data_IF_104534521267
#
_entry.id   IF_104534521267
#
_cell.length_a   1.000
_cell.length_b   1.000
_cell.length_c   1.000
_cell.angle_alpha   90.00
_cell.angle_beta   90.00
_cell.angle_gamma   90.00
#
_symmetry.space_group_name_H-M   'P 1'
#
loop_
_entity.id
_entity.type
_entity.pdbx_description
1 polymer ?
#
# COMPACT_ATOMS: atom_id res chain seq x y z
N UNK A 1 59.21 -18.91 -40.43
CA UNK A 1 59.41 -17.47 -40.66
C UNK A 1 58.44 -16.63 -41.62
N UNK A 2 57.77 -17.84 -42.42
CA UNK A 2 56.59 -16.78 -43.24
C UNK A 2 55.40 -17.04 -42.09
N UNK A 3 55.17 -18.26 -41.73
CA UNK A 3 53.70 -18.40 -41.20
C UNK A 3 53.37 -17.24 -39.90
N UNK A 4 53.98 -17.29 -38.52
CA UNK A 4 53.66 -16.46 -37.50
C UNK A 4 53.94 -15.14 -38.05
N UNK A 5 54.57 -14.62 -39.50
CA UNK A 5 54.22 -12.96 -39.95
C UNK A 5 52.71 -12.61 -40.10
N UNK A 6 52.23 -13.71 -40.89
CA UNK A 6 50.98 -13.99 -41.87
C UNK A 6 50.05 -14.31 -40.72
N UNK A 7 49.61 -15.16 -39.57
CA UNK A 7 49.23 -15.04 -38.57
C UNK A 7 49.13 -14.03 -37.98
N UNK A 8 49.92 -13.01 -37.59
CA UNK A 8 50.06 -11.67 -36.97
C UNK A 8 49.55 -10.70 -37.76
N UNK A 9 49.44 -10.20 -39.25
CA UNK A 9 49.26 -9.37 -39.74
C UNK A 9 47.10 -9.88 -40.23
N UNK A 10 47.07 -10.76 -40.42
CA UNK A 10 45.42 -11.58 -40.01
C UNK A 10 44.48 -10.77 -38.83
N UNK A 11 45.56 -11.26 -37.72
CA UNK A 11 44.58 -10.70 -36.63
C UNK A 11 44.89 -9.12 -36.36
N UNK A 12 45.81 -8.63 -36.99
CA UNK A 12 45.71 -6.99 -37.01
C UNK A 12 44.74 -6.36 -38.27
N UNK A 13 44.66 -6.95 -39.40
CA UNK A 13 43.31 -6.72 -39.86
C UNK A 13 42.25 -6.69 -39.58
N UNK A 14 42.06 -8.10 -39.21
CA UNK A 14 40.85 -8.30 -38.58
C UNK A 14 40.13 -7.55 -37.00
N UNK A 15 41.23 -7.34 -36.43
CA UNK A 15 40.91 -6.39 -34.92
C UNK A 15 40.40 -4.58 -35.67
N UNK A 16 40.70 -4.38 -36.76
CA UNK A 16 40.69 -3.33 -36.99
C UNK A 16 39.39 -2.40 -37.93
N UNK A 17 39.08 -3.77 -38.93
CA UNK A 17 38.56 -3.80 -39.98
C UNK A 17 37.28 -4.41 -39.24
N UNK A 18 37.29 -5.46 -38.73
CA UNK A 18 36.04 -6.15 -38.33
C UNK A 18 35.20 -7.67 -39.08
N UNK A 19 36.64 -8.01 -40.19
CA UNK A 19 36.41 -8.54 -41.13
C UNK A 19 37.46 -9.42 -41.11
N UNK A 20 37.60 -10.75 -42.18
CA UNK A 20 38.40 -11.91 -42.09
C UNK A 20 39.08 -11.71 -43.91
N UNK A 21 40.33 -11.14 -43.84
CA UNK A 21 40.76 -11.02 -45.19
C UNK A 21 41.56 -12.25 -45.73
N UNK A 22 40.74 -11.89 -46.83
CA UNK A 22 41.29 -13.35 -47.44
C UNK A 22 42.72 -13.33 -48.08
N UNK A 23 42.89 -14.58 -48.29
CA UNK A 23 44.77 -15.15 -48.68
C UNK A 23 45.42 -14.24 -49.51
N UNK A 24 44.90 -13.47 -50.48
CA UNK A 24 45.30 -12.68 -51.82
C UNK A 24 45.67 -11.42 -51.19
N UNK A 25 44.24 -11.13 -50.34
CA UNK A 25 45.00 -9.45 -49.92
C UNK A 25 46.14 -9.66 -48.68
N UNK A 26 46.28 -10.99 -48.04
CA UNK A 26 47.31 -10.67 -46.73
C UNK A 26 48.65 -10.62 -47.56
N UNK A 27 48.91 -11.69 -48.57
CA UNK A 27 50.23 -11.79 -49.42
C UNK A 27 50.58 -10.21 -50.19
N UNK A 28 49.32 -10.24 -50.45
CA UNK A 28 49.61 -8.70 -51.22
C UNK A 28 50.29 -7.35 -50.02
N UNK A 29 49.85 -7.53 -49.00
CA UNK A 29 50.37 -6.71 -47.61
C UNK A 29 51.88 -6.67 -46.87
N UNK A 30 52.28 -8.31 -47.34
CA UNK A 30 53.07 -8.83 -46.84
C UNK A 30 54.30 -8.66 -48.28
N UNK A 31 53.63 -8.64 -48.98
CA UNK A 31 54.68 -8.64 -50.32
C UNK A 31 54.76 -7.28 -50.74
N UNK A 32 53.97 -6.20 -50.65
CA UNK A 32 54.31 -4.96 -50.65
C UNK A 32 54.39 -3.80 -49.86
N UNK A 33 55.29 -4.85 -48.79
CA UNK A 33 55.52 -3.67 -47.11
C UNK A 33 54.36 -3.04 -46.90
N UNK A 34 53.46 -2.39 -47.51
CA UNK A 34 53.03 -1.73 -47.08
C UNK A 34 51.78 -2.27 -45.80
N UNK A 35 52.18 -2.92 -45.26
CA UNK A 35 51.55 -3.67 -43.91
C UNK A 35 50.85 -2.62 -42.85
N UNK A 36 51.86 -1.54 -42.67
CA UNK A 36 52.16 -0.98 -41.89
C UNK A 36 51.09 0.60 -41.92
N UNK A 37 51.46 1.34 -43.50
CA UNK A 37 50.71 2.13 -44.18
C UNK A 37 49.34 1.85 -44.13
N UNK A 38 48.85 0.42 -44.28
CA UNK A 38 47.19 0.03 -44.02
C UNK A 38 47.01 0.36 -42.95
N UNK A 39 47.51 -0.42 -41.76
CA UNK A 39 47.73 -0.45 -40.28
C UNK A 39 47.48 1.14 -39.90
N UNK A 40 47.92 2.19 -40.06
CA UNK A 40 48.27 3.13 -39.95
C UNK A 40 46.98 4.50 -40.47
N UNK A 41 46.59 3.90 -41.91
CA UNK A 41 45.16 4.80 -42.35
C UNK A 41 43.83 3.22 -41.80
N UNK A 42 44.00 2.63 -42.28
CA UNK A 42 42.79 1.59 -41.17
C UNK A 42 42.35 2.70 -39.55
N UNK A 43 44.13 2.92 -38.37
CA UNK A 43 43.55 3.20 -37.47
C UNK A 43 42.64 4.60 -37.71
N UNK A 44 43.49 5.32 -38.27
CA UNK A 44 43.15 6.78 -38.95
C UNK A 44 41.70 6.88 -39.01
N UNK A 45 40.96 5.80 -40.07
CA UNK A 45 39.39 6.14 -41.18
C UNK A 45 38.41 5.26 -39.97
N UNK A 46 39.09 4.09 -39.21
CA UNK A 46 38.12 2.94 -38.72
C UNK A 46 37.85 2.65 -37.31
N UNK A 47 39.45 3.00 -36.46
CA UNK A 47 39.94 2.90 -35.15
C UNK A 47 39.40 3.63 -34.27
N UNK A 48 38.49 4.91 -34.58
CA UNK A 48 38.33 5.91 -33.95
C UNK A 48 36.78 6.01 -33.78
N UNK A 49 35.82 5.47 -34.99
CA UNK A 49 34.58 5.50 -35.12
C UNK A 49 34.32 4.43 -33.94
N UNK A 50 34.05 3.20 -34.39
CA UNK A 50 33.70 1.62 -33.45
C UNK A 50 33.57 2.08 -31.81
N UNK A 51 35.18 2.80 -32.05
CA UNK A 51 35.15 2.77 -30.52
C UNK A 51 34.40 3.90 -30.01
N UNK A 52 34.20 5.08 -30.45
CA UNK A 52 34.09 6.20 -29.88
C UNK A 52 32.40 5.69 -29.91
N UNK A 53 31.79 5.06 -31.03
CA UNK A 53 29.97 4.46 -31.17
C UNK A 53 30.10 3.57 -29.72
N UNK A 54 30.98 2.73 -29.54
CA UNK A 54 30.71 1.38 -28.55
C UNK A 54 30.95 2.33 -26.69
N UNK A 55 31.70 3.42 -26.82
CA UNK A 55 31.73 4.49 -25.89
C UNK A 55 30.25 4.78 -25.97
N UNK A 56 30.02 5.70 -26.48
CA UNK A 56 28.22 6.26 -27.12
C UNK A 56 27.61 5.17 -26.47
N UNK A 57 27.46 4.30 -26.83
CA UNK A 57 26.70 3.26 -26.28
C UNK A 57 26.44 2.82 -24.63
N UNK A 58 27.93 2.68 -24.39
CA UNK A 58 27.70 2.46 -22.53
C UNK A 58 27.51 4.00 -22.04
N UNK A 59 27.88 4.87 -22.33
CA UNK A 59 27.51 6.40 -21.70
C UNK A 59 25.76 6.72 -22.16
N UNK A 60 25.33 6.10 -22.60
CA UNK A 60 24.23 5.93 -23.06
C UNK A 60 22.97 5.33 -22.14
N UNK A 61 23.44 3.68 -21.92
CA UNK A 61 23.40 2.54 -21.05
C UNK A 61 23.66 3.21 -19.20
N UNK A 62 25.13 3.86 -19.08
CA UNK A 62 25.61 4.19 -18.55
C UNK A 62 24.37 5.60 -17.93
N UNK A 63 24.34 6.62 -18.18
CA UNK A 63 22.78 7.55 -18.21
C UNK A 63 21.63 6.49 -17.96
N UNK A 64 20.99 5.78 -18.26
CA UNK A 64 19.86 4.85 -18.30
C UNK A 64 19.79 3.87 -16.70
N UNK A 65 21.13 3.47 -16.16
CA UNK A 65 20.98 3.10 -15.28
C UNK A 65 21.30 3.73 -14.07
N UNK A 66 21.62 5.41 -14.28
CA UNK A 66 21.87 6.60 -13.27
C UNK A 66 20.47 6.96 -12.97
N UNK A 67 19.49 7.22 -14.08
CA UNK A 67 18.14 7.12 -14.09
C UNK A 67 17.32 6.17 -13.32
N UNK A 68 17.44 5.10 -13.29
CA UNK A 68 16.83 3.97 -12.50
C UNK A 68 17.40 3.71 -11.02
N UNK A 69 18.62 4.16 -10.83
CA UNK A 69 19.70 4.49 -9.09
C UNK A 69 18.50 5.85 -8.72
N UNK A 70 18.07 6.56 -9.52
CA UNK A 70 17.67 7.88 -8.92
C UNK A 70 16.03 7.37 -8.97
N UNK A 71 15.17 6.72 -9.54
CA UNK A 71 13.97 6.10 -9.54
C UNK A 71 14.05 5.03 -8.29
N UNK A 72 14.91 4.11 -8.25
CA UNK A 72 14.88 3.24 -6.56
C UNK A 72 14.78 4.14 -5.63
N UNK A 73 15.88 5.10 -5.23
CA UNK A 73 15.68 6.09 -4.07
C UNK A 73 14.44 6.79 -4.02
N UNK A 74 14.17 7.23 -4.93
CA UNK A 74 12.88 8.04 -4.68
C UNK A 74 11.78 6.81 -4.68
N UNK A 75 11.66 6.01 -5.11
CA UNK A 75 10.54 4.89 -5.02
C UNK A 75 10.70 4.39 -3.18
N UNK A 76 12.19 4.04 -2.70
CA UNK A 76 12.68 3.79 -1.34
C UNK A 76 11.25 5.01 -0.44
N UNK A 77 11.60 5.93 -0.76
CA UNK A 77 11.33 7.18 0.43
C UNK A 77 9.88 7.15 0.32
N UNK A 78 9.23 6.71 -0.78
CA UNK A 78 8.03 6.66 -0.39
C UNK A 78 7.33 5.36 0.22
N UNK A 79 8.08 4.33 -0.35
CA UNK A 79 8.15 3.11 1.33
C UNK A 79 8.13 3.68 2.84
N UNK A 80 8.90 4.87 2.64
CA UNK A 80 9.30 4.84 4.69
C UNK A 80 8.12 5.99 4.78
N UNK A 81 8.19 7.04 3.60
CA UNK A 81 6.68 7.69 3.90
C UNK A 81 5.42 6.75 4.38
N UNK A 82 5.09 5.80 3.47
CA UNK A 82 3.90 4.94 3.60
C UNK A 82 4.30 3.97 5.05
N UNK A 83 5.24 3.34 5.56
CA UNK A 83 5.77 3.02 6.82
C UNK A 83 5.20 4.06 7.87
N UNK A 84 5.50 5.07 7.45
CA UNK A 84 5.33 6.29 8.48
C UNK A 84 3.95 6.65 8.63
N UNK A 85 3.36 6.35 7.71
CA UNK A 85 1.44 6.87 7.67
C UNK A 85 1.11 5.58 7.78
N UNK A 86 1.29 4.39 7.74
CA UNK A 86 0.74 3.60 8.30
C UNK A 86 0.71 3.27 9.83
N UNK A 87 2.03 3.48 10.59
CA UNK A 87 2.56 3.62 11.80
C UNK A 87 1.42 4.77 12.55
N UNK A 88 1.68 5.75 11.72
CA UNK A 88 0.83 6.60 12.32
C UNK A 88 -1.43 6.47 12.45
N UNK A 89 -1.39 5.99 11.19
CA UNK A 89 -2.61 5.44 11.20
C UNK A 89 -3.07 3.96 12.35
N UNK A 90 -2.25 3.65 12.79
CA UNK A 90 -1.91 2.31 13.89
C UNK A 90 -3.12 2.96 14.97
N UNK A 91 -3.19 4.28 15.84
CA UNK A 91 -3.39 5.10 16.58
C UNK A 91 -5.33 5.00 16.59
N UNK A 92 -5.49 5.10 15.34
CA UNK A 92 -6.83 5.79 14.56
C UNK A 92 -7.54 4.31 14.52
N UNK A 93 -6.78 3.11 14.21
CA UNK A 93 -8.16 1.75 14.24
C UNK A 93 -8.25 1.42 15.48
N UNK A 94 -7.38 1.52 16.84
CA UNK A 94 -7.88 1.22 17.84
C UNK A 94 -9.30 2.33 18.55
N UNK A 95 -9.83 3.38 18.00
CA UNK A 95 -10.70 3.90 17.74
C UNK A 95 -11.99 3.51 17.38
N UNK A 96 -11.87 2.91 16.20
CA UNK A 96 -12.75 2.23 15.47
C UNK A 96 -13.49 0.78 16.53
N UNK A 97 -12.62 0.26 16.89
CA UNK A 97 -12.89 -0.98 17.64
C UNK A 97 -13.19 -0.42 18.77
N UNK A 98 -13.46 0.45 19.59
CA UNK A 98 -13.50 1.15 20.72
C UNK A 98 -14.89 1.60 20.66
N UNK A 99 -15.37 2.42 19.16
CA UNK A 99 -16.77 2.95 18.80
C UNK A 99 -17.83 1.36 18.48
N UNK A 100 -17.36 0.51 17.83
CA UNK A 100 -18.27 -0.10 18.04
C UNK A 100 -18.19 -1.37 19.04
N UNK A 101 -17.46 -1.44 19.92
CA UNK A 101 -17.11 -1.75 21.52
C UNK A 101 -18.54 -1.44 22.30
N UNK A 102 -17.99 -0.03 22.12
CA UNK A 102 -19.21 1.14 22.89
C UNK A 102 -20.44 0.96 22.52
N UNK A 103 -20.91 0.96 21.06
CA UNK A 103 -22.11 0.74 20.43
C UNK A 103 -22.87 -0.37 20.61
N UNK A 104 -22.31 -1.56 20.61
CA UNK A 104 -22.51 -3.19 20.70
C UNK A 104 -23.28 -2.93 22.57
N UNK A 105 -22.20 -2.87 23.44
CA UNK A 105 -22.59 -2.28 24.75
C UNK A 105 -24.02 -1.50 25.07
N UNK A 106 -24.17 -0.30 24.78
CA UNK A 106 -24.90 0.23 24.84
C UNK A 106 -26.13 -0.04 24.16
N UNK A 107 -25.94 -0.77 23.12
CA UNK A 107 -27.38 -1.61 22.71
C UNK A 107 -27.94 -2.45 23.62
N UNK A 108 -26.54 -3.56 24.29
CA UNK A 108 -26.83 -4.32 24.70
C UNK A 108 -27.32 -3.69 26.38
N UNK A 109 -27.38 -3.41 26.89
CA UNK A 109 -27.47 -2.23 28.39
C UNK A 109 -28.92 -1.69 27.84
N UNK A 110 -29.38 -1.06 27.21
CA UNK A 110 -30.34 -0.72 26.52
C UNK A 110 -31.70 -1.86 26.55
N UNK A 111 -30.97 -2.80 25.88
CA UNK A 111 -31.94 -3.76 26.07
C UNK A 111 -32.35 -4.59 27.32
N UNK A 112 -31.22 -4.88 28.23
CA UNK A 112 -31.39 -5.01 29.64
C UNK A 112 -32.56 -4.49 30.21
N UNK A 113 -32.34 -2.94 29.89
CA UNK A 113 -33.26 -2.28 30.75
C UNK A 113 -34.66 -2.01 30.13
N UNK A 114 -34.80 -2.24 28.60
CA UNK A 114 -36.19 -2.63 28.21
C UNK A 114 -36.76 -3.98 29.21
N UNK A 115 -35.99 -4.74 28.92
CA UNK A 115 -36.76 -5.93 30.00
C UNK A 115 -36.63 -6.50 31.38
N UNK A 116 -35.67 -5.15 31.96
CA UNK A 116 -36.28 -4.75 33.63
C UNK A 116 -37.55 -3.91 33.25
N UNK A 117 -37.55 -3.02 32.43
CA UNK A 117 -38.57 -2.21 32.44
C UNK A 117 -40.28 -3.09 32.55
N UNK A 118 -39.93 -3.97 31.41
CA UNK A 118 -41.38 -4.56 30.87
C UNK A 118 -41.88 -5.67 32.15
N UNK A 119 -41.04 -6.04 32.55
CA UNK A 119 -41.15 -7.02 34.18
C UNK A 119 -41.78 -5.62 34.94
N UNK A 120 -41.58 -4.72 35.64
CA UNK A 120 -41.70 -3.74 36.53
C UNK A 120 -42.98 -3.94 35.98
N UNK A 121 -43.25 -3.14 34.43
CA UNK A 121 -44.84 -3.26 34.13
C UNK A 121 -45.88 -3.83 34.26
N UNK A 122 -45.29 -5.38 34.04
CA UNK A 122 -45.80 -6.51 34.09
C UNK A 122 -46.83 -6.63 35.88
N UNK A 123 -45.24 -6.07 36.34
CA UNK A 123 -45.76 -6.53 37.91
C UNK A 123 -46.62 -5.37 38.29
N UNK A 124 -46.69 -4.44 38.24
CA UNK A 124 -47.09 -3.15 38.73
C UNK A 124 -48.28 -3.00 38.57
N UNK A 125 -49.29 -3.41 37.32
CA UNK A 125 -50.46 -3.81 36.96
C UNK A 125 -51.30 -4.49 38.36
N UNK A 126 -51.01 -5.16 38.63
CA UNK A 126 -51.49 -5.96 39.86
C UNK A 126 -51.57 -4.97 41.07
N UNK A 127 -50.48 -4.50 41.77
CA UNK A 127 -50.24 -3.72 42.74
C UNK A 127 -51.21 -2.53 42.52
N UNK A 128 -51.20 -1.86 41.05
CA UNK A 128 -52.46 -0.44 40.66
C UNK A 128 -53.62 -1.10 41.15
N UNK A 129 -53.96 -2.18 40.77
CA UNK A 129 -55.50 -2.83 41.08
C UNK A 129 -55.53 -2.71 42.16
N UNK A 130 -54.82 -3.23 43.01
CA UNK A 130 -55.25 -3.52 44.93
C UNK A 130 -54.93 -1.89 45.14
N UNK A 131 -54.25 -1.17 44.89
CA UNK A 131 -54.23 -0.13 45.43
C UNK A 131 -55.49 0.89 45.23
N UNK A 132 -55.83 0.79 43.88
CA UNK A 132 -56.91 1.77 43.82
C UNK A 132 -58.07 1.51 44.06
N UNK A 133 -58.10 -0.20 44.29
CA UNK A 133 -59.62 -1.15 45.16
C UNK A 133 -59.38 -0.62 46.77
N UNK A 134 -58.54 -0.65 47.35
CA UNK A 134 -58.01 -0.36 49.12
C UNK A 134 -58.56 1.33 48.83
N UNK A 135 -58.16 2.43 47.70
CA UNK A 135 -58.42 3.77 47.78
C UNK A 135 -59.81 3.74 47.69
N UNK A 136 -60.89 3.09 46.73
CA UNK A 136 -62.01 2.91 47.35
C UNK A 136 -63.19 2.55 48.31
N UNK A 137 -62.30 1.47 48.52
CA UNK A 137 -62.63 1.07 50.03
C UNK A 137 -62.96 1.79 51.43
N UNK A 138 -61.67 3.05 51.47
CA UNK A 138 -61.35 3.84 51.76
C UNK A 138 -62.32 5.06 52.35
N UNK A 139 -62.66 5.78 51.05
CA UNK A 139 -63.70 6.55 50.40
C UNK A 139 -65.36 5.63 51.17
N UNK A 140 -65.45 4.99 50.83
CA UNK A 140 -66.91 4.04 50.98
C UNK A 140 -67.14 4.04 52.51
N UNK A 141 -65.93 3.65 53.35
CA UNK A 141 -66.21 3.67 55.07
C UNK A 141 -65.96 4.95 55.29
N UNK A 142 -65.64 6.24 54.86
CA UNK A 142 -65.91 7.44 55.06
C UNK A 142 -66.87 8.33 55.20
N UNK A 143 -67.28 7.78 53.47
CA UNK A 143 -68.97 8.37 53.11
C UNK A 143 -69.81 7.99 54.18
N UNK A 144 -70.27 6.40 54.34
CA UNK A 144 -71.14 5.88 54.67
C UNK A 144 -71.85 6.27 55.83
N UNK A 145 -70.62 6.46 57.07
CA UNK A 145 -71.41 7.76 58.00
C UNK A 145 -71.41 8.95 57.55
N UNK A 146 -71.25 9.50 57.18
CA UNK A 146 -71.38 10.92 56.85
C UNK A 146 -72.83 10.77 55.85
N UNK A 147 -73.21 10.17 55.08
CA UNK A 147 -74.42 9.78 54.45
C UNK A 147 -75.41 9.59 55.48
N UNK A 148 -75.53 8.67 56.34
CA UNK A 148 -76.22 8.42 57.47
C UNK A 148 -76.07 9.19 58.65
N UNK A 149 -75.24 10.42 58.80
CA UNK A 149 -75.53 11.08 59.16
C UNK A 149 -76.54 12.40 58.96
N UNK A 150 -76.67 12.28 58.04
CA UNK A 150 -76.93 13.59 57.20
C UNK A 150 -78.63 13.21 57.20
N UNK A 151 -78.48 11.96 56.62
CA UNK A 151 -80.21 11.03 56.03
C UNK A 151 -80.72 10.88 57.96
N UNK A 152 -80.11 11.06 58.88
CA UNK A 152 -80.62 10.85 60.69
C UNK A 152 -81.18 12.81 60.89
N UNK A 153 -80.66 13.38 60.30
CA UNK A 153 -80.61 15.37 60.68
C UNK A 153 -81.67 15.43 59.98
N UNK A 154 -82.34 15.51 58.67
CA UNK A 154 -83.40 15.13 57.86
C UNK A 154 -84.46 14.57 57.92
N UNK A 155 -84.58 13.75 59.03
CA UNK A 155 -86.38 13.00 59.95
C UNK A 155 -85.99 13.54 60.89
#
# INVERSE_FOLDING_TARGET
MNAEYKDTIERRYFTITGEKADEETIENLISSGESETFLQKAIQDQGRGQIMDTISELQERHGAVKEIEKNLIELHQVFLDMAALVEAQGQHLNDIESHVAHASSFVRKGTDQLQIARNYQKSSRKWTCIAVGLAICLIIVILFPVLKSLDVIHL
#
